data_IF_358094107070
#
_entry.id   IF_358094107070
#
_cell.length_a   1.000
_cell.length_b   1.000
_cell.length_c   1.000
_cell.angle_alpha   90.00
_cell.angle_beta   90.00
_cell.angle_gamma   90.00
#
_symmetry.space_group_name_H-M   'P 1'
#
loop_
_entity.id
_entity.type
_entity.pdbx_description
1 polymer ?
#
# COMPACT_ATOMS: atom_id res chain seq x y z
N UNK A 1 -4.66 15.79 -9.15
CA UNK A 1 -5.49 16.76 -8.86
C UNK A 1 -5.16 17.97 -9.05
N UNK A 2 -3.90 18.48 -7.39
CA UNK A 2 -3.43 19.89 -7.86
C UNK A 2 -2.49 19.90 -8.92
N UNK A 3 -2.19 19.22 -9.57
CA UNK A 3 -1.05 19.45 -10.29
C UNK A 3 -1.73 19.77 -11.76
N UNK A 4 -3.00 19.51 -12.10
CA UNK A 4 -3.66 19.71 -13.27
C UNK A 4 -4.16 21.05 -13.14
N UNK A 5 -5.11 21.12 -12.08
CA UNK A 5 -5.65 22.62 -11.43
C UNK A 5 -4.97 23.89 -12.08
N UNK A 6 -2.97 23.47 -11.17
CA UNK A 6 -2.06 24.16 -11.53
C UNK A 6 -1.89 24.18 -12.92
N UNK A 7 -1.73 23.34 -13.69
CA UNK A 7 -1.88 23.40 -15.56
C UNK A 7 -2.78 23.99 -16.14
N UNK A 8 -4.02 23.85 -15.61
CA UNK A 8 -4.94 24.44 -15.98
C UNK A 8 -5.40 25.71 -16.08
N UNK A 9 -4.68 26.63 -15.11
CA UNK A 9 -4.65 27.63 -14.48
C UNK A 9 -3.43 28.22 -15.65
N UNK A 10 -2.26 27.62 -15.60
CA UNK A 10 -1.35 28.40 -16.18
C UNK A 10 -1.54 28.10 -17.85
N UNK A 11 -2.56 27.32 -18.72
CA UNK A 11 -2.56 27.39 -19.98
C UNK A 11 -3.89 27.48 -20.66
N UNK A 12 -5.36 27.74 -19.90
CA UNK A 12 -6.16 27.94 -19.71
C UNK A 12 -6.88 26.66 -20.83
N UNK A 13 -6.27 25.75 -20.94
CA UNK A 13 -7.15 24.42 -21.21
C UNK A 13 -7.34 23.15 -20.74
N UNK A 14 -8.50 23.11 -20.33
CA UNK A 14 -8.74 21.87 -19.26
C UNK A 14 -8.69 20.45 -20.55
N UNK A 15 -7.36 20.00 -20.48
CA UNK A 15 -7.65 18.83 -21.65
C UNK A 15 -7.54 17.56 -20.66
N UNK A 16 -9.13 17.26 -21.05
CA UNK A 16 -9.12 15.92 -20.45
C UNK A 16 -9.24 14.77 -21.06
N UNK A 17 -8.76 14.74 -22.56
CA UNK A 17 -8.42 13.93 -23.05
C UNK A 17 -6.82 12.68 -22.23
N UNK A 18 -6.19 13.85 -21.31
CA UNK A 18 -5.03 13.27 -20.96
C UNK A 18 -4.83 13.16 -19.47
N UNK A 19 -6.04 13.33 -19.07
CA UNK A 19 -6.37 13.51 -16.91
C UNK A 19 -6.12 11.48 -16.53
N UNK A 20 -4.92 11.72 -15.82
CA UNK A 20 -4.75 10.49 -15.40
C UNK A 20 -5.93 10.09 -14.49
N UNK A 21 -6.61 9.24 -14.10
CA UNK A 21 -7.83 8.57 -13.27
C UNK A 21 -7.05 8.39 -11.85
N UNK A 22 -5.88 7.75 -12.11
CA UNK A 22 -5.49 7.34 -10.99
C UNK A 22 -4.18 7.81 -10.19
N UNK A 23 -4.49 8.07 -9.26
CA UNK A 23 -2.83 8.41 -8.44
C UNK A 23 -3.00 7.77 -6.92
N UNK A 24 -2.27 8.05 -5.97
CA UNK A 24 -1.82 7.96 -4.91
C UNK A 24 -2.93 8.01 -3.75
N UNK A 25 -3.77 8.64 -4.14
CA UNK A 25 -5.02 9.66 -3.26
C UNK A 25 -6.18 8.61 -3.37
N UNK A 26 -6.56 8.67 -4.97
CA UNK A 26 -7.58 7.31 -5.05
C UNK A 26 -7.22 5.95 -5.07
N UNK A 27 -5.66 5.95 -4.99
CA UNK A 27 -5.48 4.04 -4.41
C UNK A 27 -5.52 4.20 -2.73
N UNK A 28 -5.26 5.33 -2.47
CA UNK A 28 -5.65 5.49 -0.53
C UNK A 28 -7.66 5.19 -0.30
N UNK A 29 -7.74 6.01 -0.40
CA UNK A 29 -9.16 5.99 -0.86
C UNK A 29 -10.24 4.69 -1.19
N UNK A 30 -9.72 4.25 -2.36
CA UNK A 30 -10.38 2.60 -2.30
C UNK A 30 -9.40 1.51 -1.67
N UNK A 31 -8.35 1.92 -1.00
CA UNK A 31 -7.76 0.87 0.07
C UNK A 31 -8.37 0.76 1.05
N UNK A 32 -8.87 2.16 1.63
CA UNK A 32 -9.46 2.33 2.82
C UNK A 32 -10.84 2.21 3.03
N UNK A 33 -11.82 2.47 1.38
CA UNK A 33 -12.82 2.03 1.46
C UNK A 33 -13.06 0.22 1.43
N UNK A 34 -12.36 -0.27 0.71
CA UNK A 34 -12.76 -1.97 0.16
C UNK A 34 -12.66 -2.40 1.67
N UNK A 35 -11.43 -1.92 2.59
CA UNK A 35 -11.19 -2.81 3.62
C UNK A 35 -12.09 -2.44 5.06
N UNK A 36 -12.56 -1.19 4.57
CA UNK A 36 -14.03 -0.49 5.61
C UNK A 36 -14.82 -1.39 5.62
N UNK A 37 -15.38 -2.34 4.19
CA UNK A 37 -16.41 -2.66 3.82
C UNK A 37 -15.98 -4.08 4.58
N UNK A 38 -14.98 -4.58 4.00
CA UNK A 38 -14.82 -5.80 4.27
C UNK A 38 -14.87 -6.25 6.05
N UNK A 39 -14.44 -5.02 7.03
CA UNK A 39 -14.25 -4.94 8.09
C UNK A 39 -15.74 -5.33 8.66
N UNK A 40 -16.71 -4.37 7.74
CA UNK A 40 -18.23 -4.43 8.46
C UNK A 40 -18.69 -5.82 8.50
N UNK A 41 -18.32 -6.40 7.25
CA UNK A 41 -19.16 -7.60 6.81
C UNK A 41 -18.75 -8.91 7.44
N UNK A 42 -17.51 -8.81 7.05
CA UNK A 42 -16.25 -10.49 7.64
C UNK A 42 -16.30 -10.07 8.64
N UNK A 43 -16.08 -11.23 9.37
CA UNK A 43 -15.57 -11.47 10.63
C UNK A 43 -14.18 -11.49 10.99
N UNK A 44 -13.59 -10.65 11.58
CA UNK A 44 -11.81 -10.21 11.27
C UNK A 44 -11.34 -11.33 11.28
N UNK A 45 -11.59 -12.67 11.94
CA UNK A 45 -10.97 -13.96 11.89
C UNK A 45 -9.87 -14.29 10.83
N UNK A 46 -11.46 -13.85 9.63
CA UNK A 46 -10.84 -13.98 7.98
C UNK A 46 -9.93 -13.28 7.45
N UNK A 47 -9.97 -12.01 8.14
CA UNK A 47 -8.81 -11.47 7.45
C UNK A 47 -7.59 -11.82 6.90
N UNK A 48 -6.75 -12.73 7.53
CA UNK A 48 -5.22 -12.92 7.70
C UNK A 48 -5.21 -14.07 6.12
N UNK A 49 -6.67 -14.68 6.17
CA UNK A 49 -6.94 -16.02 5.39
C UNK A 49 -7.15 -15.36 3.89
N UNK A 50 -7.87 -13.98 3.59
CA UNK A 50 -8.09 -13.01 2.78
C UNK A 50 -6.94 -12.39 2.02
N UNK A 51 -6.12 -11.54 3.35
CA UNK A 51 -4.86 -11.27 2.77
C UNK A 51 -4.17 -12.48 1.75
N UNK A 52 -3.94 -13.84 2.91
CA UNK A 52 -3.23 -14.48 2.09
C UNK A 52 -3.78 -15.64 0.67
N UNK A 53 -5.21 -15.18 0.62
CA UNK A 53 -5.83 -15.52 -0.68
C UNK A 53 -5.32 -14.80 -1.89
N UNK A 54 -5.63 -13.55 -1.97
CA UNK A 54 -5.71 -12.26 -2.51
C UNK A 54 -3.97 -12.34 -2.98
N UNK A 55 -3.33 -12.30 -2.25
CA UNK A 55 -1.62 -11.84 -2.19
C UNK A 55 -1.32 -13.44 -3.23
N UNK A 56 -1.72 -14.34 -2.83
CA UNK A 56 -1.23 -15.60 -3.67
C UNK A 56 -2.03 -15.62 -5.18
N UNK A 57 -3.20 -15.34 -4.98
CA UNK A 57 -3.86 -15.20 -6.45
C UNK A 57 -3.10 -14.49 -7.22
N UNK A 58 -2.98 -12.98 -6.70
CA UNK A 58 -1.92 -12.48 -7.76
C UNK A 58 -0.46 -12.56 -8.20
N UNK A 59 0.21 -13.29 -7.03
CA UNK A 59 1.56 -13.70 -7.17
C UNK A 59 1.23 -14.85 -8.38
N UNK A 60 0.24 -15.20 -8.62
CA UNK A 60 0.04 -16.46 -9.48
C UNK A 60 -0.24 -16.00 -10.84
N UNK A 61 -0.88 -14.73 -10.71
CA UNK A 61 -1.26 -13.58 -12.16
C UNK A 61 -0.29 -13.16 -12.40
N UNK A 62 1.09 -12.37 -11.85
CA UNK A 62 1.86 -12.12 -11.87
C UNK A 62 2.94 -12.83 -12.77
N UNK A 63 2.62 -14.22 -12.48
CA UNK A 63 3.65 -15.20 -12.58
C UNK A 63 3.50 -15.83 -13.99
N UNK A 64 2.20 -15.85 -14.29
CA UNK A 64 1.57 -16.54 -15.15
C UNK A 64 1.75 -15.18 -16.50
N UNK A 65 1.27 -14.11 -16.15
CA UNK A 65 1.17 -12.96 -17.44
C UNK A 65 2.53 -11.82 -17.25
N UNK A 66 3.84 -12.97 -17.21
CA UNK A 66 4.98 -11.64 -17.10
C UNK A 66 4.77 -10.02 -16.15
N UNK A 67 4.33 -10.84 -15.86
CA UNK A 67 4.42 -9.11 -14.43
C UNK A 67 5.39 -8.51 -13.65
N UNK A 68 6.63 -9.15 -13.90
CA UNK A 68 7.75 -8.49 -13.16
C UNK A 68 8.75 -8.18 -14.03
N UNK A 69 8.63 -7.93 -15.37
CA UNK A 69 9.44 -7.15 -16.34
C UNK A 69 8.90 -6.03 -16.60
N UNK A 70 9.45 -5.01 -17.35
CA UNK A 70 8.96 -4.13 -17.54
C UNK A 70 8.52 -4.15 -19.56
N UNK A 71 7.60 -4.98 -19.67
CA UNK A 71 7.54 -5.16 -21.30
C UNK A 71 6.41 -4.86 -21.42
N UNK A 72 5.65 -4.42 -23.02
CA UNK A 72 4.33 -4.14 -23.37
C UNK A 72 3.50 -5.26 -23.72
N UNK A 73 4.03 -7.03 -22.67
CA UNK A 73 3.81 -8.15 -22.53
C UNK A 73 2.78 -8.09 -21.01
N UNK A 74 3.37 -7.42 -20.48
CA UNK A 74 3.04 -7.60 -18.63
C UNK A 74 1.57 -7.19 -18.53
N UNK A 75 1.09 -8.06 -17.52
CA UNK A 75 -0.44 -8.43 -17.43
C UNK A 75 -0.89 -7.16 -16.91
N UNK A 76 -0.17 -6.69 -15.86
CA UNK A 76 -0.48 -5.35 -15.05
C UNK A 76 -0.69 -4.05 -15.99
N UNK A 77 -0.08 -3.59 -16.91
CA UNK A 77 0.08 -2.77 -18.13
C UNK A 77 -1.17 -3.02 -19.17
N UNK A 78 -1.40 -4.43 -19.55
CA UNK A 78 -2.20 -4.59 -20.34
C UNK A 78 -3.66 -4.67 -19.99
N UNK A 79 -3.84 -4.82 -18.69
CA UNK A 79 -4.87 -5.09 -17.83
C UNK A 79 -5.77 -3.62 -17.45
N UNK A 80 -4.25 -2.24 -16.88
CA UNK A 80 -5.18 -1.13 -17.05
C UNK A 80 -4.79 -0.99 -17.91
N UNK A 81 -4.23 -0.85 -19.07
CA UNK A 81 -4.52 0.10 -20.48
C UNK A 81 -6.12 -0.22 -21.23
N UNK A 82 -6.57 -1.88 -20.72
CA UNK A 82 -7.68 -2.00 -21.06
C UNK A 82 -9.10 -1.51 -20.38
N UNK A 83 -8.95 -1.51 -19.26
CA UNK A 83 -9.77 -0.87 -18.17
C UNK A 83 -9.70 0.94 -18.09
N UNK A 84 -8.68 1.39 -17.95
CA UNK A 84 -8.65 2.94 -18.09
C UNK A 84 -8.41 3.63 -19.69
N UNK A 85 -7.55 2.92 -20.47
CA UNK A 85 -7.21 3.81 -21.68
C UNK A 85 -5.57 4.63 -21.46
N UNK A 86 -4.95 4.25 -22.40
CA UNK A 86 -3.52 4.33 -22.70
C UNK A 86 -3.27 5.78 -22.11
N UNK A 87 -4.14 6.49 -22.56
CA UNK A 87 -4.25 8.26 -22.86
C UNK A 87 -4.30 9.02 -21.44
N UNK A 88 -5.18 7.71 -20.14
CA UNK A 88 -5.25 8.17 -18.79
C UNK A 88 -4.41 7.32 -17.64
N UNK A 89 -3.06 6.74 -18.51
CA UNK A 89 -2.37 6.10 -17.81
C UNK A 89 -1.04 7.41 -17.64
N UNK A 90 0.09 6.93 -16.53
CA UNK A 90 1.55 7.49 -16.22
C UNK A 90 2.41 7.06 -17.42
N UNK A 91 2.80 7.61 -17.93
CA UNK A 91 3.68 7.13 -19.57
C UNK A 91 5.34 7.30 -18.74
N UNK A 92 5.89 5.77 -18.45
CA UNK A 92 7.69 5.95 -18.22
C UNK A 92 8.43 5.59 -19.01
N UNK A 93 9.04 6.31 -19.79
CA UNK A 93 10.27 5.51 -20.47
C UNK A 93 9.34 5.54 -21.79
N UNK A 94 8.07 6.18 -22.79
CA UNK A 94 7.59 5.75 -23.68
C UNK A 94 6.74 4.37 -23.44
N UNK A 95 6.47 4.06 -22.48
CA UNK A 95 5.19 2.83 -22.53
C UNK A 95 4.19 3.56 -21.42
N UNK A 96 3.17 2.66 -21.64
CA UNK A 96 1.64 3.25 -20.77
C UNK A 96 1.79 2.52 -19.59
N UNK A 97 2.56 2.49 -18.52
CA UNK A 97 3.04 1.93 -17.45
C UNK A 97 2.44 2.39 -16.20
N UNK A 98 1.02 2.31 -15.18
CA UNK A 98 0.86 3.13 -14.07
C UNK A 98 0.81 2.47 -12.75
N UNK A 99 2.45 2.43 -12.34
CA UNK A 99 2.91 1.77 -10.73
C UNK A 99 1.25 1.86 -9.96
N UNK A 100 0.66 3.05 -10.01
CA UNK A 100 -0.98 3.14 -9.48
C UNK A 100 -2.11 2.53 -10.17
N UNK A 101 -1.85 1.54 -11.03
CA UNK A 101 -3.14 1.21 -12.30
C UNK A 101 -4.18 0.90 -10.74
N UNK A 102 -4.98 -0.10 -12.12
CA UNK A 102 -5.96 -0.64 -10.77
C UNK A 102 -5.68 -2.25 -10.40
N UNK A 103 -5.16 -2.69 -11.43
CA UNK A 103 -4.77 -4.28 -11.22
C UNK A 103 -3.72 -3.96 -9.58
N UNK A 104 -2.78 -2.85 -9.48
CA UNK A 104 -1.90 -2.92 -8.58
C UNK A 104 -2.23 -2.65 -7.33
N UNK A 105 -3.87 -1.85 -7.43
CA UNK A 105 -4.38 -1.85 -5.99
C UNK A 105 -5.49 -2.67 -5.64
N UNK A 106 -5.09 -4.19 -6.18
CA UNK A 106 -5.72 -4.74 -5.38
C UNK A 106 -4.53 -5.37 -4.01
N UNK A 107 -3.54 -5.70 -4.51
CA UNK A 107 -2.67 -5.63 -3.04
C UNK A 107 -2.01 -4.54 -2.33
N UNK A 108 -2.74 -3.58 -3.20
CA UNK A 108 -2.50 -2.05 -2.07
C UNK A 108 -3.42 -2.46 -0.64
N UNK A 109 -4.81 -2.99 -1.31
CA UNK A 109 -5.87 -3.09 -0.22
C UNK A 109 -5.41 -4.09 0.85
N UNK A 110 -4.62 -5.06 0.24
CA UNK A 110 -4.15 -6.15 1.35
C UNK A 110 -3.36 -5.31 2.36
N UNK A 111 -2.50 -4.43 2.06
CA UNK A 111 -1.57 -3.39 3.02
C UNK A 111 -2.36 -2.17 3.66
N UNK A 112 -3.52 -2.11 3.28
CA UNK A 112 -4.61 -1.89 4.53
C UNK A 112 -5.34 -2.42 5.06
N UNK A 113 -5.28 -3.84 4.92
CA UNK A 113 -5.86 -5.02 5.77
C UNK A 113 -5.30 -5.46 6.58
N UNK A 114 -4.11 -5.54 6.24
CA UNK A 114 -2.73 -5.54 7.62
C UNK A 114 -3.09 -4.54 8.15
N UNK A 115 -2.45 -3.41 7.71
CA UNK A 115 -2.62 -2.40 8.38
C UNK A 115 -3.86 -2.44 9.90
N UNK A 116 -5.17 -2.71 9.49
CA UNK A 116 -6.51 -2.41 10.10
C UNK A 116 -6.07 -3.69 11.03
N UNK A 117 -5.53 -4.70 11.23
CA UNK A 117 -5.31 -5.97 11.68
C UNK A 117 -4.44 -5.91 12.82
N UNK A 118 -3.33 -5.03 12.59
CA UNK A 118 -1.97 -4.75 13.68
C UNK A 118 -2.71 -3.89 14.75
N UNK A 119 -3.97 -2.75 13.72
CA UNK A 119 -4.40 -1.96 14.49
C UNK A 119 -5.72 -2.43 16.01
N UNK A 120 -6.57 -3.49 15.54
CA UNK A 120 -6.87 -4.25 16.39
C UNK A 120 -6.11 -5.26 17.55
N UNK A 121 -4.75 -5.21 16.74
CA UNK A 121 -3.89 -6.09 17.89
C UNK A 121 -3.85 -4.89 19.19
N UNK A 122 -3.20 -3.81 18.77
CA UNK A 122 -2.89 -2.42 19.75
C UNK A 122 -4.32 -2.67 20.84
N UNK A 123 -5.21 -2.36 20.22
CA UNK A 123 -6.60 -2.04 20.71
C UNK A 123 -6.84 -2.97 21.34
N UNK A 124 -6.65 -4.66 21.07
CA UNK A 124 -6.81 -5.75 22.36
C UNK A 124 -6.00 -5.60 23.44
N UNK A 125 -4.81 -5.36 23.36
CA UNK A 125 -3.65 -5.35 23.83
C UNK A 125 -4.09 -4.57 25.62
N UNK A 126 -3.36 -5.52 26.72
CA UNK A 126 -3.58 -5.11 27.97
C UNK A 126 -2.90 -3.85 28.59
N UNK A 127 -1.89 -3.64 27.92
CA UNK A 127 -0.56 -2.73 28.36
C UNK A 127 0.90 -2.64 27.06
N UNK A 128 0.97 -1.76 27.47
CA UNK A 128 2.39 -1.26 26.38
C UNK A 128 3.06 -2.36 25.67
N UNK A 129 3.50 -3.15 27.09
CA UNK A 129 4.36 -4.39 26.87
C UNK A 129 3.93 -5.25 25.79
N UNK A 130 2.64 -5.56 25.86
CA UNK A 130 2.14 -6.25 25.32
C UNK A 130 1.47 -5.93 23.73
N UNK A 131 1.34 -5.42 23.88
CA UNK A 131 1.49 -4.16 21.94
C UNK A 131 2.96 -4.38 21.29
N UNK A 132 3.47 -3.98 22.21
CA UNK A 132 5.71 -4.08 21.86
C UNK A 132 5.74 -5.79 21.18
N UNK A 133 5.44 -6.52 21.99
CA UNK A 133 5.75 -7.84 21.70
C UNK A 133 5.15 -8.37 20.69
N UNK A 134 3.89 -8.02 20.50
CA UNK A 134 2.57 -8.69 19.23
C UNK A 134 2.62 -8.11 18.42
N UNK A 135 3.36 -6.60 18.27
CA UNK A 135 3.70 -6.11 16.99
C UNK A 135 4.94 -6.24 16.25
N UNK A 136 5.93 -6.77 17.34
CA UNK A 136 7.62 -7.20 16.91
C UNK A 136 7.52 -8.42 16.66
N UNK A 137 6.54 -9.36 17.13
CA UNK A 137 6.67 -10.46 16.61
C UNK A 137 6.04 -10.87 15.32
N UNK A 138 4.96 -10.07 15.28
CA UNK A 138 4.44 -10.08 13.70
C UNK A 138 5.34 -9.51 12.91
N UNK A 139 5.64 -8.41 13.22
CA UNK A 139 6.57 -7.94 12.17
C UNK A 139 8.16 -8.62 11.85
N UNK A 140 8.47 -9.15 12.78
CA UNK A 140 9.39 -9.75 12.56
C UNK A 140 9.04 -11.49 11.62
N UNK A 141 7.87 -11.83 11.90
CA UNK A 141 7.84 -13.09 11.07
C UNK A 141 7.35 -12.54 9.48
N UNK A 142 6.63 -12.02 9.68
CA UNK A 142 6.11 -11.05 7.87
C UNK A 142 7.23 -10.48 7.15
N UNK A 143 8.55 -10.27 8.01
CA UNK A 143 9.97 -9.54 7.15
C UNK A 143 10.42 -10.64 7.12
N UNK A 144 10.78 -12.06 7.82
CA UNK A 144 11.73 -12.96 7.43
C UNK A 144 10.93 -13.58 6.30
N UNK A 145 9.57 -13.87 6.01
CA UNK A 145 8.61 -14.61 5.42
C UNK A 145 8.82 -14.16 3.68
N UNK A 146 8.59 -12.43 4.30
CA UNK A 146 8.84 -11.95 3.00
C UNK A 146 9.66 -11.80 2.09
N UNK A 147 11.12 -11.90 3.15
CA UNK A 147 12.89 -12.21 2.47
C UNK A 147 12.87 -13.63 1.87
N UNK A 148 12.22 -14.80 2.43
CA UNK A 148 12.46 -16.10 2.38
C UNK A 148 11.59 -16.04 0.87
N UNK A 149 10.44 -15.46 0.71
CA UNK A 149 9.26 -15.61 -0.60
C UNK A 149 10.31 -14.84 -1.57
N UNK A 150 10.96 -13.59 -1.31
CA UNK A 150 11.54 -12.71 -2.35
C UNK A 150 12.41 -14.19 -3.35
N UNK A 151 13.02 -14.97 -2.78
CA UNK A 151 13.90 -16.13 -3.93
C UNK A 151 12.67 -16.60 -4.91
N UNK A 152 11.44 -16.68 -4.27
CA UNK A 152 10.86 -17.20 -5.98
C UNK A 152 9.84 -15.94 -6.41
N UNK A 153 9.85 -14.51 -5.81
CA UNK A 153 8.78 -13.75 -6.27
C UNK A 153 9.67 -12.50 -6.14
N UNK A 154 9.93 -11.67 -6.58
CA UNK A 154 10.89 -10.39 -6.86
C UNK A 154 10.40 -9.72 -6.13
N UNK A 155 11.00 -8.38 -5.02
CA UNK A 155 10.84 -7.62 -4.75
C UNK A 155 10.06 -6.47 -5.52
N UNK A 156 9.08 -5.91 -6.15
CA UNK A 156 8.78 -5.00 -7.20
C UNK A 156 7.55 -3.89 -6.88
N UNK A 157 8.04 -3.11 -6.30
CA UNK A 157 7.56 -1.30 -6.20
C UNK A 157 6.05 -0.85 -6.86
N UNK A 158 6.53 -1.18 -8.08
CA UNK A 158 6.21 -0.62 -9.22
C UNK A 158 5.06 -1.20 -9.63
N UNK A 159 4.61 -3.04 -9.69
CA UNK A 159 3.78 -4.14 -9.43
C UNK A 159 2.84 -4.20 -8.41
N UNK A 160 3.40 -3.91 -7.38
CA UNK A 160 3.27 -3.79 -6.06
C UNK A 160 3.34 -5.10 -5.42
N UNK A 161 4.57 -6.31 -5.79
CA UNK A 161 4.37 -7.29 -5.34
C UNK A 161 4.01 -7.54 -4.10
N UNK A 162 3.92 -8.96 -3.91
CA UNK A 162 3.57 -9.81 -3.12
C UNK A 162 4.27 -9.84 -2.15
N UNK A 163 5.61 -10.06 -1.76
CA UNK A 163 6.48 -10.05 -1.63
C UNK A 163 7.02 -8.17 -0.80
N UNK A 164 6.61 -7.72 -1.79
CA UNK A 164 6.85 -6.02 -1.23
C UNK A 164 6.06 -5.74 -0.19
N UNK A 165 4.65 -6.01 -0.50
CA UNK A 165 3.40 -5.92 1.07
C UNK A 165 4.12 -6.53 2.32
N UNK A 166 4.71 -7.87 1.78
CA UNK A 166 4.74 -8.67 3.28
C UNK A 166 5.67 -7.88 3.60
N UNK A 167 6.44 -7.80 3.51
CA UNK A 167 8.59 -7.16 3.79
C UNK A 167 7.93 -5.73 4.43
N UNK A 168 7.16 -5.31 3.92
CA UNK A 168 6.75 -3.54 4.18
C UNK A 168 5.99 -3.43 5.36
N UNK A 169 5.18 -4.31 5.34
CA UNK A 169 4.02 -4.56 6.07
C UNK A 169 4.95 -4.76 7.67
N UNK A 170 5.80 -6.00 7.29
CA UNK A 170 6.34 -6.64 8.44
C UNK A 170 7.82 -5.34 9.02
N UNK A 171 8.33 -4.61 8.30
CA UNK A 171 9.18 -3.20 8.78
C UNK A 171 8.39 -2.49 9.45
N UNK A 172 7.13 -1.77 8.84
CA UNK A 172 6.24 -0.98 9.71
C UNK A 172 5.89 -0.97 10.80
N UNK A 173 5.51 -2.65 10.95
CA UNK A 173 5.32 -3.02 12.06
C UNK A 173 6.06 -2.96 13.08
N UNK A 174 7.17 -3.66 12.86
CA UNK A 174 8.69 -3.49 13.77
C UNK A 174 8.39 -2.43 14.20
N UNK A 175 9.01 -1.38 13.17
CA UNK A 175 9.32 -0.22 13.93
C UNK A 175 8.10 0.82 14.61
N UNK A 176 7.05 0.21 14.32
CA UNK A 176 5.79 0.99 15.13
C UNK A 176 5.76 0.56 16.48
N UNK A 177 6.47 -1.16 16.87
CA UNK A 177 6.34 -1.36 18.42
C UNK A 177 7.71 -0.75 18.30
N UNK A 178 9.13 0.04 17.80
CA UNK A 178 9.83 0.07 18.54
C UNK A 178 9.76 1.73 18.95
N UNK A 179 8.78 2.45 18.37
CA UNK A 179 8.12 3.90 18.39
C UNK A 179 7.48 4.15 19.44
N UNK A 180 6.36 2.82 20.04
CA UNK A 180 5.25 2.60 20.91
C UNK A 180 6.17 2.47 22.63
N UNK A 181 7.86 1.71 21.99
CA UNK A 181 8.73 1.52 23.17
C UNK A 181 9.85 3.05 23.25
N UNK A 182 9.80 3.47 22.55
CA UNK A 182 10.64 4.79 22.39
C UNK A 182 9.94 5.86 23.42
N UNK A 183 8.30 5.66 22.82
CA UNK A 183 7.53 7.45 23.53
C UNK A 183 6.87 6.75 24.42
N UNK A 184 6.08 5.80 24.75
CA UNK A 184 5.33 5.49 25.52
C UNK A 184 5.45 4.56 26.47
N UNK A 185 6.83 4.10 26.37
CA UNK A 185 7.53 3.16 27.60
C UNK A 185 8.59 4.07 28.09
N UNK A 186 9.35 4.88 27.11
CA UNK A 186 10.58 5.27 28.08
C UNK A 186 10.09 6.59 28.38
N UNK A 187 9.14 7.25 27.57
CA UNK A 187 8.77 8.59 27.38
C UNK A 187 9.26 9.74 27.26
N UNK A 188 10.46 9.39 26.19
CA UNK A 188 11.31 10.53 24.90
C UNK A 188 10.35 11.11 24.28
N UNK A 189 9.39 12.04 24.70
CA UNK A 189 8.27 12.57 23.55
C UNK A 189 8.67 13.85 22.98
N UNK A 190 10.13 14.53 23.57
CA UNK A 190 10.48 15.98 23.00
C UNK A 190 10.48 15.99 21.27
N UNK A 191 10.59 14.88 20.75
CA UNK A 191 11.01 15.00 19.06
C UNK A 191 9.70 14.38 18.65
N UNK A 192 9.01 13.77 19.47
CA UNK A 192 7.37 14.00 18.53
C UNK A 192 6.29 15.50 17.92
N UNK A 193 6.82 16.37 18.41
CA UNK A 193 5.99 17.32 17.76
C UNK A 193 6.17 17.87 16.41
N UNK A 194 7.37 17.23 15.81
CA UNK A 194 7.76 17.29 14.39
C UNK A 194 6.34 16.33 13.71
N UNK A 195 6.21 15.03 13.96
CA UNK A 195 5.80 13.69 13.68
C UNK A 195 4.43 14.15 14.29
N UNK A 196 3.88 14.31 14.80
CA UNK A 196 2.63 14.94 15.09
C UNK A 196 1.91 16.28 14.16
N UNK A 197 2.84 17.01 13.94
CA UNK A 197 2.38 18.40 13.08
C UNK A 197 2.31 17.48 11.74
N UNK A 198 3.12 16.78 11.10
CA UNK A 198 2.84 15.87 10.26
C UNK A 198 1.35 14.94 10.31
N UNK A 199 1.22 14.21 10.82
CA UNK A 199 -0.33 13.55 11.61
C UNK A 199 -1.16 14.30 11.32
N UNK A 200 -1.23 15.67 11.84
CA UNK A 200 -2.68 16.30 11.95
C UNK A 200 -2.90 17.10 10.53
N UNK A 201 -1.71 17.38 9.63
CA UNK A 201 -1.64 17.88 8.45
C UNK A 201 -1.44 17.14 7.11
N UNK A 202 -1.89 15.81 6.75
CA UNK A 202 -1.45 14.87 5.96
C UNK A 202 -1.35 15.51 4.76
N UNK A 203 -2.47 16.77 4.49
CA UNK A 203 -1.90 17.34 3.04
C UNK A 203 -0.49 17.73 3.11
N UNK A 204 -0.57 18.04 3.83
CA UNK A 204 1.57 18.65 4.19
C UNK A 204 2.64 18.12 3.44
N UNK A 205 2.28 16.55 3.48
CA UNK A 205 3.28 15.87 2.48
C UNK A 205 3.31 15.38 1.06
N UNK A 206 2.26 15.85 0.49
CA UNK A 206 1.39 16.13 -1.04
C UNK A 206 2.00 17.19 -1.20
N UNK A 207 2.49 18.60 -1.00
CA UNK A 207 2.70 19.98 -1.11
C UNK A 207 4.07 20.04 -1.82
#
# INVERSE_FOLDING_TARGET
MLNLLAKSVFTHHLNFEEWRYLGVMQRLAIGYGVTSLVAITVKHKYFPAIILVTLAAYFLLLATGDGFNQSETNVVARFDAWALGTSHMYHEGGMAFDPEGLLSTVPAVCHVMVGFYCGKLLLSAKDNAEKIQRLFLIGTILTFAGFLLSYGCPINKKVWSPTFVIITCGLASSFLALLIWIIDMKGYQNWCAFFRSFGVNPCLLYT
#
